data_IF_989426415348
#
_entry.id   IF_989426415348
#
_cell.length_a   1.000
_cell.length_b   1.000
_cell.length_c   1.000
_cell.angle_alpha   90.00
_cell.angle_beta   90.00
_cell.angle_gamma   90.00
#
_symmetry.space_group_name_H-M   'P 1'
#
loop_
_entity.id
_entity.type
_entity.pdbx_description
1 polymer ?
#
# COMPACT_ATOMS: atom_id res chain seq x y z
N UNK A 1 7.02 -5.42 18.80
CA UNK A 1 8.03 -3.91 17.82
C UNK A 1 6.79 -3.02 18.01
N UNK A 2 7.81 -1.81 18.78
CA UNK A 2 6.77 -0.23 18.97
C UNK A 2 7.08 0.41 17.49
N UNK A 3 5.66 1.08 17.41
CA UNK A 3 5.72 1.81 16.61
C UNK A 3 6.86 3.32 16.17
N UNK A 4 7.49 3.60 17.61
CA UNK A 4 8.85 4.43 17.09
C UNK A 4 9.66 3.56 16.89
N UNK A 5 10.34 2.46 17.11
CA UNK A 5 11.11 1.57 16.05
C UNK A 5 10.86 1.19 14.91
N UNK A 6 9.92 1.02 14.40
CA UNK A 6 9.77 0.77 12.73
C UNK A 6 9.67 2.47 12.45
N UNK A 7 9.08 3.27 12.80
CA UNK A 7 9.54 4.87 12.51
C UNK A 7 10.98 5.00 12.41
N UNK A 8 11.67 5.02 13.24
CA UNK A 8 13.20 4.98 13.37
C UNK A 8 13.79 4.20 11.79
N UNK A 9 13.34 3.21 11.98
CA UNK A 9 13.88 2.26 11.01
C UNK A 9 13.70 2.98 8.97
N UNK A 10 12.45 3.10 9.24
CA UNK A 10 11.98 3.59 7.92
C UNK A 10 12.06 5.08 7.54
N UNK A 11 12.62 5.52 8.57
CA UNK A 11 13.32 7.36 7.70
C UNK A 11 14.15 7.34 7.20
N UNK A 12 15.77 6.70 7.61
CA UNK A 12 16.38 7.02 6.59
C UNK A 12 15.94 6.04 4.96
N UNK A 13 15.74 4.69 5.43
CA UNK A 13 14.93 4.23 4.14
C UNK A 13 14.44 5.26 3.01
N UNK A 14 13.32 6.03 3.58
CA UNK A 14 12.54 7.03 3.04
C UNK A 14 13.31 8.39 2.46
N UNK A 15 14.23 8.55 2.69
CA UNK A 15 15.24 9.14 2.42
C UNK A 15 16.32 9.41 1.16
N UNK A 16 16.71 7.81 1.26
CA UNK A 16 17.43 7.44 0.62
C UNK A 16 16.33 6.88 -1.12
N UNK A 17 15.07 6.32 -1.35
CA UNK A 17 14.69 5.70 -1.57
C UNK A 17 14.26 6.56 -2.85
N UNK A 18 14.48 6.43 -4.24
CA UNK A 18 14.19 7.03 -4.76
C UNK A 18 12.53 7.37 -5.42
N UNK A 19 11.99 5.50 -5.21
CA UNK A 19 10.34 5.32 -4.99
C UNK A 19 9.89 4.53 -4.25
N UNK A 20 8.95 4.87 -3.45
CA UNK A 20 8.16 3.88 -2.45
C UNK A 20 6.70 3.50 -2.91
N UNK A 21 7.10 2.17 -3.47
CA UNK A 21 5.73 1.20 -3.20
C UNK A 21 4.67 1.06 -2.13
N UNK A 22 3.63 1.44 -2.10
CA UNK A 22 2.87 0.97 -0.80
C UNK A 22 1.55 0.20 -0.96
N UNK A 23 0.85 -0.74 -0.30
CA UNK A 23 -0.63 -0.67 -0.44
C UNK A 23 -1.37 -0.25 0.50
N UNK A 24 -2.16 0.26 0.39
CA UNK A 24 -3.01 0.89 1.38
C UNK A 24 -2.60 1.65 2.36
N UNK A 25 -2.32 2.83 1.64
CA UNK A 25 -1.07 3.51 2.56
C UNK A 25 -1.70 4.27 3.71
N UNK A 26 -3.10 4.72 3.70
CA UNK A 26 -3.37 5.53 4.85
C UNK A 26 -3.19 4.40 6.11
N UNK A 27 -3.43 3.38 5.90
CA UNK A 27 -3.71 2.47 7.21
C UNK A 27 -2.45 2.50 7.98
N UNK A 28 -0.89 2.13 6.84
CA UNK A 28 0.48 2.36 6.86
C UNK A 28 0.82 3.66 8.08
N UNK A 29 0.24 4.76 7.49
CA UNK A 29 0.48 6.09 8.10
C UNK A 29 0.41 6.04 9.67
N UNK A 30 -0.41 5.42 10.49
CA UNK A 30 -0.09 4.93 11.59
C UNK A 30 0.85 4.56 12.61
N UNK A 31 1.92 3.82 11.26
CA UNK A 31 2.81 3.11 11.99
C UNK A 31 3.94 3.89 11.68
N UNK A 32 4.01 4.75 10.48
CA UNK A 32 5.27 5.60 10.26
C UNK A 32 5.38 6.73 9.58
N UNK A 33 5.71 8.14 9.60
CA UNK A 33 5.36 9.41 9.31
C UNK A 33 6.00 9.54 7.75
N UNK A 34 5.24 9.69 7.10
CA UNK A 34 5.77 9.99 5.22
C UNK A 34 6.08 11.38 4.88
N UNK A 35 7.25 12.06 5.11
CA UNK A 35 8.15 13.57 5.52
C UNK A 35 6.97 13.98 4.27
N UNK A 36 6.44 15.76 4.01
CA UNK A 36 6.16 15.92 2.96
C UNK A 36 6.99 16.18 1.58
N UNK A 37 8.22 16.47 1.89
CA UNK A 37 9.65 16.29 0.43
C UNK A 37 9.54 15.26 -0.01
N UNK A 38 9.28 14.04 0.80
CA UNK A 38 9.15 12.61 0.46
C UNK A 38 7.59 11.95 -0.28
N UNK A 39 6.78 12.38 -0.15
CA UNK A 39 5.04 11.94 -0.32
C UNK A 39 5.11 11.65 -1.80
N UNK A 40 5.82 12.70 -2.91
CA UNK A 40 6.06 12.95 -4.40
C UNK A 40 6.59 11.53 -4.64
N UNK A 41 7.18 10.99 -3.89
CA UNK A 41 8.27 9.65 -4.18
C UNK A 41 7.03 8.17 -4.00
N UNK A 42 6.06 8.24 -3.47
CA UNK A 42 5.04 7.21 -2.73
C UNK A 42 4.41 7.30 -3.73
N UNK A 43 3.85 5.74 -4.15
CA UNK A 43 2.91 5.20 -4.81
C UNK A 43 1.72 4.30 -4.18
N UNK A 44 0.65 4.35 -4.02
CA UNK A 44 -0.31 3.19 -3.50
C UNK A 44 -0.95 3.03 -4.96
N UNK A 45 -0.42 1.42 -4.93
CA UNK A 45 -0.69 0.49 -5.50
C UNK A 45 -2.32 0.17 -5.64
N UNK A 46 -2.90 0.15 -4.40
CA UNK A 46 -3.97 -0.25 -4.90
C UNK A 46 -5.31 1.32 -5.25
N UNK A 47 -4.79 2.62 -4.73
CA UNK A 47 -5.31 3.64 -5.42
C UNK A 47 -5.09 3.50 -6.49
N UNK A 48 -4.12 3.38 -6.93
CA UNK A 48 -3.76 3.27 -8.78
C UNK A 48 -4.58 2.12 -9.35
N UNK A 49 -4.72 0.92 -9.02
CA UNK A 49 -5.25 -0.09 -9.19
C UNK A 49 -6.90 0.01 -9.42
N UNK A 50 -7.76 0.65 -8.21
CA UNK A 50 -9.03 1.05 -7.72
C UNK A 50 -8.92 2.34 -9.20
N UNK A 51 -8.37 3.21 -9.59
CA UNK A 51 -8.67 4.31 -10.79
C UNK A 51 -8.46 3.36 -11.72
N UNK A 52 -7.78 2.25 -12.23
CA UNK A 52 -7.47 2.15 -13.44
C UNK A 52 -8.61 0.56 -13.92
N UNK A 53 -9.78 0.19 -12.70
CA UNK A 53 -10.89 -0.43 -12.54
C UNK A 53 -11.95 -0.08 -11.41
N UNK A 54 -12.50 1.01 -11.59
CA UNK A 54 -13.65 1.03 -10.08
C UNK A 54 -14.71 -0.04 -9.81
N UNK A 55 -14.84 -0.31 -11.07
CA UNK A 55 -16.13 -1.36 -11.28
C UNK A 55 -15.84 -2.55 -10.01
N UNK A 56 -14.62 -2.96 -10.05
CA UNK A 56 -14.24 -3.74 -8.54
C UNK A 56 -14.59 -3.68 -7.25
N UNK A 57 -15.50 -4.91 -6.18
CA UNK A 57 -15.40 -4.85 -4.73
C UNK A 57 -14.02 -4.72 -4.54
N UNK A 58 -12.91 -5.15 -4.93
CA UNK A 58 -11.87 -5.80 -3.55
C UNK A 58 -10.76 -5.10 -4.85
N UNK A 59 -10.01 -5.39 -4.05
CA UNK A 59 -8.25 -5.03 -4.92
C UNK A 59 -7.19 -5.72 -3.40
N UNK A 60 -7.54 -6.96 -3.59
CA UNK A 60 -6.43 -7.59 -2.93
C UNK A 60 -5.18 -7.64 -3.55
N UNK A 61 -4.13 -7.95 -2.36
CA UNK A 61 -2.63 -7.54 -3.66
C UNK A 61 -2.40 -9.13 -4.52
N UNK A 62 -2.91 -10.14 -4.35
CA UNK A 62 -3.40 -11.18 -5.37
C UNK A 62 -3.60 -11.09 -6.69
N UNK A 63 -4.95 -10.14 -6.83
CA UNK A 63 -5.73 -9.79 -7.61
C UNK A 63 -4.82 -8.75 -8.74
N UNK A 64 -4.37 -7.53 -7.80
CA UNK A 64 -3.22 -6.76 -8.57
C UNK A 64 -2.41 -7.57 -8.86
N UNK A 65 -1.31 -8.50 -8.36
CA UNK A 65 -0.45 -9.19 -8.97
C UNK A 65 -1.00 -9.97 -10.50
N UNK A 66 -1.80 -10.56 -10.59
CA UNK A 66 -2.51 -11.14 -11.31
C UNK A 66 -2.75 -10.08 -12.10
N UNK A 67 -3.61 -9.25 -12.71
CA UNK A 67 -4.03 -8.57 -13.34
C UNK A 67 -3.07 -7.29 -14.22
N UNK A 68 -1.83 -7.27 -12.90
CA UNK A 68 -1.22 -6.35 -13.43
C UNK A 68 0.24 -6.82 -13.56
N UNK A 69 0.55 -7.77 -13.00
CA UNK A 69 1.98 -8.39 -13.37
C UNK A 69 2.01 -9.87 -14.06
N UNK A 70 0.71 -10.25 -14.09
CA UNK A 70 0.47 -11.48 -14.45
C UNK A 70 1.01 -12.86 -13.97
N UNK A 71 1.15 -12.42 -12.26
CA UNK A 71 1.79 -13.64 -11.44
C UNK A 71 0.59 -13.64 -10.34
N UNK A 72 0.81 -15.44 -10.58
CA UNK A 72 -0.45 -15.60 -9.62
C UNK A 72 0.42 -15.83 -8.50
N UNK A 73 -0.42 -15.37 -6.97
CA UNK A 73 -0.02 -15.79 -5.69
C UNK A 73 -1.12 -16.15 -5.19
N UNK A 74 -0.91 -16.99 -3.83
CA UNK A 74 -2.06 -17.39 -2.72
C UNK A 74 -2.54 -16.44 -2.22
N UNK A 75 -4.00 -16.49 -1.64
CA UNK A 75 -5.03 -15.48 -1.29
C UNK A 75 -4.23 -15.32 0.21
N UNK A 76 -4.59 -13.87 0.68
CA UNK A 76 -4.58 -13.74 2.18
C UNK A 76 -5.04 -14.74 2.75
N UNK A 77 -6.33 -15.30 2.19
CA UNK A 77 -7.29 -16.59 2.97
C UNK A 77 -6.68 -17.84 3.07
N UNK A 78 -5.84 -17.97 1.86
CA UNK A 78 -5.30 -19.30 1.75
C UNK A 78 -4.00 -19.27 2.58
N UNK A 79 -3.02 -18.52 2.85
CA UNK A 79 -2.16 -18.46 3.82
C UNK A 79 -2.36 -18.76 4.96
N UNK A 80 -3.67 -17.14 5.60
CA UNK A 80 -3.62 -16.72 6.84
C UNK A 80 -5.40 -17.43 7.29
N UNK A 81 -5.83 -18.07 6.25
CA UNK A 81 -7.35 -18.13 6.48
C UNK A 81 -7.84 -16.95 7.44
N UNK A 82 -8.58 -17.14 8.30
CA UNK A 82 -9.96 -15.73 9.08
C UNK A 82 -9.30 -16.08 10.19
N UNK A 83 -7.98 -15.83 10.72
CA UNK A 83 -7.08 -15.02 11.65
C UNK A 83 -6.80 -13.97 11.91
N UNK A 84 -7.12 -12.85 12.56
CA UNK A 84 -6.53 -11.77 13.24
C UNK A 84 -5.36 -11.57 12.25
N UNK A 85 -4.32 -10.63 12.00
CA UNK A 85 -3.23 -10.41 11.51
C UNK A 85 -1.90 -10.58 13.09
N UNK A 86 -2.36 -10.44 14.19
CA UNK A 86 -2.14 -10.61 15.26
C UNK A 86 -1.68 -12.02 15.89
N UNK A 87 -3.00 -12.96 15.61
CA UNK A 87 -2.71 -14.25 16.00
C UNK A 87 -2.19 -15.07 14.63
N UNK A 88 -2.32 -14.47 14.04
CA UNK A 88 -1.80 -15.42 12.32
C UNK A 88 0.08 -15.05 12.69
N UNK A 89 0.52 -13.99 12.98
CA UNK A 89 1.99 -13.71 13.24
C UNK A 89 2.70 -14.55 14.10
N UNK A 90 1.52 -15.02 15.37
CA UNK A 90 1.90 -16.27 16.82
C UNK A 90 1.79 -17.79 15.88
N UNK A 91 0.30 -18.00 15.09
CA UNK A 91 0.46 -19.31 15.30
C UNK A 91 0.58 -19.90 13.58
N UNK A 92 1.32 -18.49 12.97
CA UNK A 92 1.64 -19.08 11.48
C UNK A 92 2.63 -18.29 11.32
N UNK A 93 3.67 -18.34 11.52
CA UNK A 93 4.70 -17.03 11.29
C UNK A 93 4.98 -17.15 9.82
N UNK A 94 5.59 -18.46 9.49
CA UNK A 94 5.96 -18.46 8.15
C UNK A 94 4.89 -18.21 7.40
N UNK A 95 3.60 -18.73 6.84
CA UNK A 95 2.67 -18.13 5.96
C UNK A 95 2.75 -16.15 6.38
N UNK A 96 2.68 -15.88 7.50
CA UNK A 96 2.12 -14.86 7.84
C UNK A 96 3.69 -13.89 6.99
N UNK A 97 5.27 -14.44 7.21
CA UNK A 97 5.97 -14.02 6.31
C UNK A 97 5.84 -13.87 4.96
N UNK A 98 5.45 -15.21 4.48
CA UNK A 98 5.32 -15.36 3.09
C UNK A 98 4.25 -14.09 2.80
N UNK A 99 3.14 -13.71 3.33
CA UNK A 99 1.80 -13.07 2.92
C UNK A 99 2.98 -11.59 2.85
N UNK A 100 3.63 -11.08 3.67
CA UNK A 100 3.95 -9.80 3.83
C UNK A 100 5.00 -9.97 2.89
N UNK A 101 5.82 -10.86 2.46
CA UNK A 101 6.43 -10.46 0.62
C UNK A 101 5.77 -10.54 0.10
N UNK A 102 4.75 -11.40 -0.32
CA UNK A 102 4.11 -11.13 -1.33
C UNK A 102 3.46 -9.93 -1.76
N UNK A 103 2.85 -9.21 -0.31
CA UNK A 103 2.38 -7.97 -0.65
C UNK A 103 3.54 -6.72 -0.85
N UNK A 104 4.64 -6.83 -0.23
CA UNK A 104 5.73 -5.82 -0.64
C UNK A 104 6.17 -5.79 -1.99
N UNK A 105 6.14 -6.93 -2.49
CA UNK A 105 6.78 -7.52 -4.03
C UNK A 105 5.95 -7.02 -4.63
N UNK A 106 4.39 -7.06 -5.03
CA UNK A 106 3.31 -6.91 -4.90
C UNK A 106 3.56 -5.30 -5.70
N UNK A 107 3.27 -4.61 -4.34
CA UNK A 107 3.57 -3.10 -4.06
C UNK A 107 5.12 -2.79 -4.85
N UNK A 108 5.62 -3.19 -4.75
CA UNK A 108 7.30 -2.95 -5.76
C UNK A 108 7.31 -2.91 -6.92
N UNK A 109 6.65 -4.47 -7.29
CA UNK A 109 6.62 -4.76 -9.10
C UNK A 109 5.49 -3.72 -9.84
N UNK A 110 4.36 -3.49 -9.14
CA UNK A 110 2.92 -2.91 -9.86
C UNK A 110 3.10 -1.98 -9.60
N UNK A 111 4.14 -0.70 -8.66
CA UNK A 111 3.93 0.61 -9.07
C UNK A 111 4.31 0.99 -10.31
N UNK A 112 5.70 0.70 -10.54
CA UNK A 112 5.92 1.06 -12.17
C UNK A 112 4.86 0.65 -13.15
N UNK A 113 4.22 -0.15 -13.95
CA UNK A 113 3.86 -0.50 -14.41
C UNK A 113 1.99 0.12 -14.38
N UNK A 114 1.46 0.08 -13.29
CA UNK A 114 0.41 1.39 -12.82
C UNK A 114 0.97 2.49 -13.31
N UNK A 115 1.87 3.11 -12.49
CA UNK A 115 2.34 4.48 -13.08
C UNK A 115 2.02 4.48 -14.43
N UNK A 116 2.39 3.41 -15.29
CA UNK A 116 2.63 3.22 -16.32
C UNK A 116 0.98 3.38 -17.52
N UNK A 117 0.65 2.49 -17.32
CA UNK A 117 -0.70 2.42 -17.51
C UNK A 117 -2.19 3.64 -16.99
N UNK A 118 -2.04 4.44 -16.00
CA UNK A 118 -2.15 5.91 -15.87
C UNK A 118 -2.10 7.07 -16.35
N UNK A 119 -0.80 6.80 -17.52
CA UNK A 119 -0.49 7.43 -18.21
C UNK A 119 -1.02 7.33 -19.20
N UNK A 120 -1.28 6.28 -19.93
CA UNK A 120 -1.31 5.82 -21.00
C UNK A 120 -2.80 5.96 -20.86
N UNK A 121 -3.83 6.17 -20.02
CA UNK A 121 -5.45 6.67 -20.08
C UNK A 121 -5.40 7.72 -19.61
N UNK A 122 -4.43 8.89 -18.92
CA UNK A 122 -4.50 10.01 -19.00
C UNK A 122 -4.96 10.63 -17.62
N UNK A 123 -4.68 9.15 -16.62
CA UNK A 123 -5.12 9.52 -14.98
C UNK A 123 -3.80 9.98 -14.35
N UNK A 124 -2.98 10.01 -14.96
CA UNK A 124 -1.73 10.14 -13.89
C UNK A 124 -1.92 11.00 -13.26
N UNK A 125 -2.27 12.84 -13.92
CA UNK A 125 -2.84 13.55 -12.74
C UNK A 125 -3.43 13.63 -11.86
N UNK A 126 -4.86 13.11 -12.04
CA UNK A 126 -5.72 12.78 -11.45
C UNK A 126 -5.11 12.29 -10.13
N UNK A 127 -4.29 10.94 -10.39
CA UNK A 127 -3.91 10.34 -9.68
C UNK A 127 -2.65 10.76 -8.26
N UNK A 128 -1.81 11.78 -9.41
CA UNK A 128 -0.63 12.58 -8.32
C UNK A 128 -0.92 13.91 -7.53
N UNK A 129 -2.28 13.97 -8.21
CA UNK A 129 -2.36 15.70 -7.55
C UNK A 129 -3.36 15.77 -6.70
N UNK A 130 -4.16 14.63 -6.88
CA UNK A 130 -5.41 14.49 -5.90
C UNK A 130 -5.69 13.49 -5.05
N UNK A 131 -5.68 12.23 -5.70
CA UNK A 131 -5.86 10.88 -4.83
C UNK A 131 -4.56 10.84 -4.31
N UNK A 132 -3.33 11.01 -4.18
CA UNK A 132 -2.28 10.39 -3.30
C UNK A 132 -2.28 11.81 -2.42
N UNK A 133 -2.51 12.63 -2.87
CA UNK A 133 -2.21 14.01 -1.74
C UNK A 133 -3.43 14.00 -0.86
N UNK A 134 -4.38 13.31 -1.19
CA UNK A 134 -6.16 13.18 -0.34
C UNK A 134 -5.68 12.17 0.67
N UNK A 135 -5.20 10.99 0.00
CA UNK A 135 -4.32 10.06 1.42
C UNK A 135 -4.19 10.88 2.78
N UNK A 136 -3.11 12.00 2.49
CA UNK A 136 -2.30 12.45 3.50
C UNK A 136 -3.72 13.28 4.61
N UNK A 137 -4.65 14.35 3.68
CA UNK A 137 -5.59 14.91 4.23
C UNK A 137 -6.84 13.84 4.82
N UNK A 138 -6.94 12.64 4.35
CA UNK A 138 -7.64 11.81 5.02
C UNK A 138 -7.43 11.12 5.70
N UNK A 139 -6.32 10.89 6.54
CA UNK A 139 -6.01 10.24 7.37
C UNK A 139 -5.61 11.59 8.91
N UNK A 140 -4.82 12.70 8.10
CA UNK A 140 -4.87 13.48 9.24
C UNK A 140 -6.39 14.03 9.85
N UNK A 141 -7.50 13.99 8.94
CA UNK A 141 -8.96 14.37 9.73
C UNK A 141 -9.42 13.24 10.31
N UNK A 142 -9.00 11.68 10.12
CA UNK A 142 -9.17 10.70 11.19
C UNK A 142 -8.69 11.00 12.24
N UNK A 143 -7.22 11.68 12.25
CA UNK A 143 -6.64 11.59 13.61
C UNK A 143 -7.25 12.52 14.27
N UNK A 144 -7.69 14.05 13.77
CA UNK A 144 -8.06 14.82 14.31
C UNK A 144 -10.11 14.86 15.35
N UNK A 145 -10.42 14.16 14.62
CA UNK A 145 -11.56 13.45 14.64
C UNK A 145 -12.83 14.97 14.19
N UNK A 146 -14.06 14.73 14.53
CA UNK A 146 -14.96 15.60 14.45
C UNK A 146 -15.89 15.65 15.67
N UNK A 147 -15.83 17.16 15.46
CA UNK A 147 -16.96 17.37 16.70
C UNK A 147 -18.26 17.69 16.08
N UNK A 148 -18.82 16.89 16.66
CA UNK A 148 -20.84 16.29 16.43
C UNK A 148 -21.26 17.19 17.71
#
# INVERSE_FOLDING_TARGET
>A
MTGAYLAEQMQPLLQKAEAVGTFGLKSQLSCFEVPRQHRCKVTDVLIGAYLLNPLKNDYAYDDVAREHLQLTFPSQLDLLGKLPFAQAFREKEAEFLQYACFVAYTSYQASSVIEGKLKDCGMWALFREIEMPLVFTLYDMEQDGIRV
#
